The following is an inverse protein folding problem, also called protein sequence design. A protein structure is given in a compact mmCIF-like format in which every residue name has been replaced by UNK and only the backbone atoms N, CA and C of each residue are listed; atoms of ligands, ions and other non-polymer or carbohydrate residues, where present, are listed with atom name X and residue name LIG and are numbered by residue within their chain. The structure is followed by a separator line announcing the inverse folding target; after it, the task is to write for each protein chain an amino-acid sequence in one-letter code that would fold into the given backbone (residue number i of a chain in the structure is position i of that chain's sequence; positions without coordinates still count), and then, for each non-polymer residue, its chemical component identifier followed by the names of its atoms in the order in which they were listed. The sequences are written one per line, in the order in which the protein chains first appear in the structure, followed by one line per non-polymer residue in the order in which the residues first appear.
data_IF_632490949826
#
_entry.id   IF_632490949826
#
_cell.length_a   1.000
_cell.length_b   1.000
_cell.length_c   1.000
_cell.angle_alpha   90.00
_cell.angle_beta   90.00
_cell.angle_gamma   90.00
#
_symmetry.space_group_name_H-M   'P 1'
#
loop_
_entity.id
_entity.type
_entity.pdbx_description
1 polymer ?
#
# COMPACT_ATOMS: atom_id res chain seq x y z
N UNK A 1 -12.59 31.61 -22.16
CA UNK A 1 -12.92 32.26 -20.72
C UNK A 1 -13.21 30.94 -20.17
N UNK A 2 -12.53 30.60 -18.76
CA UNK A 2 -12.13 31.10 -17.15
C UNK A 2 -12.85 30.84 -17.19
N UNK A 3 -13.18 30.10 -15.54
CA UNK A 3 -12.02 29.28 -14.80
C UNK A 3 -12.26 28.71 -13.68
N UNK A 4 -11.64 28.08 -12.75
CA UNK A 4 -11.22 27.43 -11.38
C UNK A 4 -12.59 27.29 -10.57
N UNK A 5 -12.30 25.88 -10.14
CA UNK A 5 -11.48 25.75 -8.88
C UNK A 5 -12.48 24.56 -8.23
N UNK A 6 -11.92 23.90 -7.26
CA UNK A 6 -12.37 22.71 -6.02
C UNK A 6 -12.89 21.70 -6.16
N UNK A 7 -12.32 20.31 -5.92
CA UNK A 7 -11.50 20.00 -4.89
C UNK A 7 -11.49 19.24 -4.11
N UNK A 8 -11.19 18.22 -3.97
CA UNK A 8 -10.69 17.73 -2.63
C UNK A 8 -10.46 15.77 -2.40
N UNK A 9 -9.17 15.34 -2.71
CA UNK A 9 -8.68 13.99 -2.12
C UNK A 9 -8.76 12.87 -2.76
N UNK A 10 -8.60 12.51 -3.68
CA UNK A 10 -7.82 11.09 -3.79
C UNK A 10 -6.42 10.79 -3.86
N UNK A 11 -6.63 9.49 -2.79
CA UNK A 11 -5.44 8.72 -2.41
C UNK A 11 -3.89 9.26 -3.51
N UNK A 12 -3.02 9.13 -3.39
CA UNK A 12 -1.75 9.36 -4.25
C UNK A 12 -1.60 7.43 -5.15
N UNK A 13 -1.85 7.47 -6.39
CA UNK A 13 -1.48 6.80 -7.14
C UNK A 13 -1.55 7.43 -7.96
N UNK A 14 -0.22 7.35 -8.86
CA UNK A 14 0.82 8.09 -9.91
C UNK A 14 0.12 7.42 -11.05
N UNK A 15 -0.38 7.90 -11.64
CA UNK A 15 -0.71 7.54 -13.66
C UNK A 15 1.00 7.44 -14.41
N UNK A 16 1.03 5.65 -13.99
CA UNK A 16 2.38 5.13 -14.61
C UNK A 16 3.25 5.30 -13.16
N UNK A 17 4.18 4.18 -13.55
CA UNK A 17 5.45 3.53 -12.64
C UNK A 17 6.17 5.04 -12.06
N UNK A 18 6.50 4.63 -10.52
CA UNK A 18 6.70 5.56 -9.87
C UNK A 18 8.31 5.53 -10.55
N UNK A 19 8.95 6.87 -10.92
CA UNK A 19 10.89 7.10 -11.57
C UNK A 19 11.39 6.36 -10.28
N UNK A 20 12.60 6.04 -10.65
CA UNK A 20 13.38 5.50 -9.59
C UNK A 20 14.09 5.95 -8.53
N UNK A 21 14.41 7.64 -8.61
CA UNK A 21 14.12 8.47 -7.51
C UNK A 21 12.80 8.91 -6.85
N UNK A 22 11.70 8.66 -7.33
CA UNK A 22 10.58 8.94 -6.38
C UNK A 22 10.81 7.36 -6.01
N UNK A 23 10.49 6.19 -6.20
CA UNK A 23 10.68 5.46 -5.77
C UNK A 23 11.86 5.07 -4.18
N UNK A 24 12.94 5.37 -4.49
CA UNK A 24 13.57 5.35 -3.20
C UNK A 24 13.41 6.51 -2.47
N UNK A 25 12.80 7.60 -2.90
CA UNK A 25 11.97 8.54 -1.84
C UNK A 25 11.17 7.89 -1.28
N UNK A 26 10.41 7.15 -1.57
CA UNK A 26 9.00 6.63 -0.99
C UNK A 26 9.40 5.58 0.04
N UNK A 27 10.73 5.18 -0.21
CA UNK A 27 11.25 4.06 0.47
C UNK A 27 11.76 4.15 1.45
N UNK A 28 12.77 5.21 1.71
CA UNK A 28 13.63 5.90 2.68
C UNK A 28 12.24 6.77 3.63
N UNK A 29 11.33 7.46 3.02
CA UNK A 29 9.90 7.49 3.89
C UNK A 29 9.47 6.89 4.60
N UNK A 30 8.96 5.48 3.99
CA UNK A 30 8.53 4.58 4.65
C UNK A 30 9.60 3.52 6.13
N UNK A 31 11.22 3.85 5.94
CA UNK A 31 12.01 3.32 6.71
C UNK A 31 11.65 4.50 8.07
N UNK A 32 11.43 5.73 7.63
CA UNK A 32 11.65 6.52 8.67
C UNK A 32 10.40 6.88 9.80
N UNK A 33 9.48 5.76 9.70
CA UNK A 33 8.04 6.12 9.76
C UNK A 33 7.84 5.21 11.24
N UNK A 34 7.48 5.82 12.25
CA UNK A 34 7.78 5.01 13.74
C UNK A 34 6.95 3.63 13.84
N UNK A 35 7.19 2.66 13.83
CA UNK A 35 6.28 1.57 13.90
C UNK A 35 6.42 0.85 12.22
N UNK A 36 6.75 1.66 11.44
CA UNK A 36 7.09 0.80 10.20
C UNK A 36 8.66 0.12 10.15
N UNK A 37 8.77 -1.46 9.49
CA UNK A 37 9.91 -1.80 9.60
C UNK A 37 9.81 -2.25 8.07
N UNK A 38 10.96 -2.45 7.17
CA UNK A 38 11.35 -3.25 5.87
C UNK A 38 11.29 -4.61 6.10
N UNK A 39 10.95 -5.52 5.22
CA UNK A 39 10.87 -6.73 5.53
C UNK A 39 11.56 -7.43 4.32
N UNK A 40 12.19 -6.38 3.40
CA UNK A 40 13.07 -7.33 2.36
C UNK A 40 12.15 -7.83 1.66
N UNK A 41 12.47 -8.52 0.71
CA UNK A 41 11.91 -9.67 -0.23
C UNK A 41 10.16 -10.08 -0.12
N UNK A 42 9.26 -10.13 0.14
CA UNK A 42 8.11 -11.25 -0.29
C UNK A 42 7.19 -11.52 -1.09
N UNK A 43 6.86 -12.80 -0.91
CA UNK A 43 5.43 -12.74 -2.38
C UNK A 43 4.60 -12.65 -1.45
N UNK A 44 3.81 -12.22 -2.65
CA UNK A 44 2.41 -11.69 -2.09
C UNK A 44 1.37 -12.99 -2.74
N UNK A 45 -0.19 -12.78 -2.19
CA UNK A 45 -1.14 -14.12 -2.32
C UNK A 45 -1.44 -14.52 -3.61
N UNK A 46 -0.99 -13.91 -4.52
CA UNK A 46 -0.97 -14.00 -6.29
C UNK A 46 0.24 -14.69 -6.51
N UNK A 47 1.28 -15.24 -5.89
CA UNK A 47 2.49 -15.50 -6.41
C UNK A 47 4.00 -14.38 -7.08
N UNK A 48 3.60 -13.17 -6.95
CA UNK A 48 4.15 -12.16 -7.42
C UNK A 48 5.22 -11.74 -6.06
N UNK A 49 6.77 -11.51 -6.74
CA UNK A 49 7.72 -11.10 -5.94
C UNK A 49 7.64 -9.72 -6.17
N UNK A 50 7.12 -9.23 -3.98
CA UNK A 50 7.83 -7.57 -4.18
C UNK A 50 8.39 -7.25 -2.85
N UNK A 51 8.25 -6.14 -2.89
CA UNK A 51 9.28 -5.19 -1.61
C UNK A 51 8.33 -5.07 -0.70
N UNK A 52 8.58 -5.66 0.90
CA UNK A 52 7.59 -5.85 2.37
C UNK A 52 7.65 -4.77 3.01
N UNK A 53 6.99 -4.21 3.87
CA UNK A 53 7.09 -3.32 4.65
C UNK A 53 5.90 -3.62 5.71
N UNK A 54 5.95 -3.59 6.86
CA UNK A 54 5.20 -4.24 7.45
C UNK A 54 4.61 -2.80 8.57
N UNK A 55 3.67 -2.55 8.46
CA UNK A 55 3.05 -1.32 10.00
C UNK A 55 2.72 -1.59 10.93
N UNK A 56 3.38 -1.60 12.18
CA UNK A 56 2.71 -1.56 13.44
C UNK A 56 2.10 -0.73 14.12
N UNK A 57 0.70 -0.20 14.50
CA UNK A 57 0.50 0.59 15.09
C UNK A 57 -0.83 0.24 16.41
N UNK A 58 -1.14 0.70 17.33
CA UNK A 58 -1.87 0.93 17.84
C UNK A 58 -3.59 0.62 17.65
N UNK A 59 -4.25 -0.29 17.91
CA UNK A 59 -5.47 -0.76 17.00
C UNK A 59 -6.97 0.04 17.59
N UNK A 60 -8.28 0.56 17.36
CA UNK A 60 -9.06 1.10 17.67
C UNK A 60 -9.65 0.27 19.28
N UNK A 61 -9.39 -0.58 18.97
CA UNK A 61 -9.89 -1.50 20.39
C UNK A 61 -8.54 -1.70 21.53
N UNK A 62 -7.42 -1.19 21.17
CA UNK A 62 -6.21 -1.14 21.89
C UNK A 62 -5.24 -2.07 22.00
N UNK A 63 -5.65 -3.02 21.03
CA UNK A 63 -4.54 -3.95 20.32
C UNK A 63 -3.37 -3.74 19.52
N UNK A 64 -2.66 -4.20 18.95
CA UNK A 64 -1.91 -4.07 18.32
C UNK A 64 -2.05 -4.41 16.83
N UNK A 65 -2.45 -3.46 15.98
CA UNK A 65 -2.84 -4.01 14.91
C UNK A 65 -1.36 -4.01 13.87
N UNK A 66 -1.63 -5.14 13.10
CA UNK A 66 -0.34 -5.49 12.27
C UNK A 66 -0.93 -5.30 10.80
N UNK A 67 -0.16 -4.72 9.94
CA UNK A 67 -0.70 -4.37 8.71
C UNK A 67 1.32 -4.96 7.80
N UNK A 68 1.09 -5.54 6.40
CA UNK A 68 1.98 -5.32 5.59
C UNK A 68 1.56 -5.24 4.40
N UNK A 69 2.25 -4.10 3.54
CA UNK A 69 1.82 -3.76 2.46
C UNK A 69 3.44 -4.53 1.64
N UNK A 70 2.68 -4.93 0.49
CA UNK A 70 4.03 -5.63 -0.89
C UNK A 70 4.01 -4.87 -1.97
N UNK A 71 4.82 -3.88 -2.43
CA UNK A 71 5.14 -2.87 -3.34
C UNK A 71 5.74 -4.24 -4.70
N UNK A 72 5.74 -3.69 -6.23
CA UNK A 72 6.19 -3.81 -7.26
C UNK A 72 7.72 -3.27 -7.30
N UNK A 73 8.93 -3.39 -7.04
CA UNK A 73 10.25 -2.86 -6.86
C UNK A 73 10.14 -2.43 -8.43
N UNK A 74 9.50 -2.71 -9.16
CA UNK A 74 9.72 -2.25 -10.65
C UNK A 74 8.97 -0.58 -10.60
N UNK A 75 7.78 -0.97 -10.40
CA UNK A 75 6.64 0.37 -10.74
C UNK A 75 6.76 1.09 -9.27
N UNK A 76 6.79 0.45 -8.40
CA UNK A 76 6.35 1.03 -7.00
C UNK A 76 4.66 0.75 -6.74
N UNK A 77 3.59 0.38 -7.20
CA UNK A 77 2.62 -0.13 -7.33
C UNK A 77 2.55 -0.97 -5.85
N UNK A 78 1.36 -0.94 -5.61
CA UNK A 78 1.14 -2.14 -4.28
C UNK A 78 0.56 -3.33 -5.12
N UNK A 79 1.18 -4.07 -4.73
CA UNK A 79 0.69 -5.77 -5.04
C UNK A 79 -0.23 -6.69 -3.73
N UNK A 80 -0.26 -5.95 -3.22
CA UNK A 80 -1.28 -6.54 -1.79
C UNK A 80 -1.00 -5.77 -0.60
N UNK A 81 -1.87 -5.50 0.45
CA UNK A 81 -2.53 -5.22 1.80
C UNK A 81 -2.44 -6.21 2.93
N UNK A 82 -1.67 -6.92 3.83
CA UNK A 82 -2.15 -7.74 4.45
C UNK A 82 -2.44 -7.69 5.75
N UNK A 83 -3.38 -8.40 6.39
CA UNK A 83 -3.70 -7.79 8.23
C UNK A 83 -3.52 -8.84 8.91
N UNK A 84 -2.50 -8.96 9.86
CA UNK A 84 -2.33 -9.84 10.84
C UNK A 84 -2.96 -9.55 12.37
N UNK A 85 -2.91 -10.40 13.10
CA UNK A 85 -3.11 -10.28 14.76
C UNK A 85 -2.24 -9.75 15.14
N UNK A 86 -1.00 -9.80 15.33
CA UNK A 86 0.34 -9.37 15.85
C UNK A 86 1.46 -9.32 14.80
N UNK A 87 2.34 -8.50 15.06
CA UNK A 87 3.81 -8.75 14.44
C UNK A 87 4.09 -10.02 14.53
N UNK A 88 4.51 -10.56 13.60
CA UNK A 88 4.95 -12.25 12.87
C UNK A 88 4.03 -13.17 13.55
N UNK A 89 2.81 -12.65 13.53
CA UNK A 89 1.56 -13.83 13.98
C UNK A 89 0.95 -14.61 12.51
N UNK A 90 -0.29 -14.87 13.12
CA UNK A 90 -1.12 -15.31 11.66
C UNK A 90 -1.55 -14.22 10.72
N UNK A 91 -1.68 -14.37 9.77
CA UNK A 91 -2.62 -13.36 8.88
C UNK A 91 -3.98 -13.67 8.81
N UNK A 92 -4.83 -12.79 8.91
CA UNK A 92 -6.51 -12.62 9.30
C UNK A 92 -6.91 -12.06 7.77
N UNK A 93 -6.04 -11.83 7.08
CA UNK A 93 -7.14 -11.01 5.52
C UNK A 93 -5.72 -10.31 5.19
N UNK A 94 -6.24 -10.69 3.86
CA UNK A 94 -5.51 -9.55 2.26
C UNK A 94 -6.62 -8.93 1.64
N UNK A 95 -5.76 -8.37 1.08
CA UNK A 95 -6.36 -7.49 -0.46
C UNK A 95 -5.28 -7.35 -1.62
N UNK A 96 -5.36 -8.29 -2.83
CA UNK A 96 -4.64 -8.25 -3.50
C UNK A 96 -5.03 -6.96 -4.71
N UNK A 97 -4.31 -6.32 -4.89
CA UNK A 97 -4.62 -5.82 -6.27
C UNK A 97 -4.00 -6.71 -7.91
N UNK A 98 -5.22 -6.48 -8.64
CA UNK A 98 -4.94 -7.40 -9.45
C UNK A 98 -4.50 -6.33 -10.69
N UNK A 99 -5.71 -5.29 -11.15
CA UNK A 99 -5.13 -4.18 -12.07
C UNK A 99 -5.72 -3.27 -11.17
N UNK A 100 -5.48 -2.03 -11.81
CA UNK A 100 -5.15 -0.38 -11.74
C UNK A 100 -5.52 -0.06 -13.01
N UNK A 101 -6.32 0.60 -13.00
CA UNK A 101 -6.93 1.29 -14.42
C UNK A 101 -7.84 2.34 -14.04
N UNK A 102 -7.78 3.47 -14.58
CA UNK A 102 -8.67 4.49 -14.43
C UNK A 102 -10.16 3.93 -14.40
N UNK A 103 -10.57 3.96 -13.34
CA UNK A 103 -12.24 4.02 -13.45
C UNK A 103 -13.19 5.08 -13.03
N UNK A 104 -14.07 5.60 -14.17
CA UNK A 104 -14.85 6.67 -13.39
C UNK A 104 -16.07 6.05 -13.44
N UNK A 105 -16.54 5.02 -13.23
CA UNK A 105 -17.55 4.05 -12.45
C UNK A 105 -17.07 3.57 -11.02
N UNK A 106 -18.50 4.37 -10.22
CA UNK A 106 -18.48 3.97 -9.00
C UNK A 106 -19.01 2.53 -9.10
N UNK A 107 -18.76 1.57 -8.03
CA UNK A 107 -19.16 0.09 -7.85
C UNK A 107 -20.53 0.32 -7.55
N UNK A 108 -21.62 -0.31 -8.70
CA UNK A 108 -22.67 -0.82 -7.83
C UNK A 108 -22.70 -1.97 -7.00
N UNK A 109 -23.26 -1.55 -5.75
CA UNK A 109 -23.70 -2.29 -4.54
C UNK A 109 -24.65 -3.35 -5.34
N UNK A 110 -24.93 -4.43 -5.24
CA UNK A 110 -26.05 -5.50 -5.80
C UNK A 110 -26.73 -5.44 -4.17
#
# INVERSE_FOLDING_TARGET
MSDLAAGHRGLFQPEGPLSPTVRAAVYRMLADLPGVQSLGQATDPKGRQGQAFTRTADGLDGGMGTSRIILDPETGQSLALESYERPGGTRTGYTAVLTSGPTDTPPTAS
#
